data_IF_191924787291
#
_entry.id   IF_191924787291
#
_cell.length_a   1.000
_cell.length_b   1.000
_cell.length_c   1.000
_cell.angle_alpha   90.00
_cell.angle_beta   90.00
_cell.angle_gamma   90.00
#
_symmetry.space_group_name_H-M   'P 1'
#
loop_
_entity.id
_entity.type
_entity.pdbx_description
1 polymer ?
#
# COMPACT_ATOMS: atom_id res chain seq x y z
N UNK A 1 10.44 -5.42 -4.62
CA UNK A 1 9.55 -5.98 -5.34
C UNK A 1 9.36 -7.45 -6.17
N UNK A 2 8.77 -8.37 -5.37
CA UNK A 2 8.51 -9.74 -6.03
C UNK A 2 8.51 -9.88 -7.83
N UNK A 3 9.15 -10.96 -8.26
CA UNK A 3 8.82 -10.97 -9.36
C UNK A 3 7.32 -11.97 -10.00
N UNK A 4 6.72 -12.71 -9.68
CA UNK A 4 5.40 -12.93 -9.61
C UNK A 4 4.47 -11.66 -9.42
N UNK A 5 4.94 -10.61 -8.30
CA UNK A 5 4.05 -9.77 -8.26
C UNK A 5 3.99 -8.82 -9.58
N UNK A 6 5.11 -8.35 -10.00
CA UNK A 6 5.04 -7.84 -11.73
C UNK A 6 4.57 -8.27 -12.67
N UNK A 7 4.85 -9.88 -12.94
CA UNK A 7 4.09 -10.43 -13.83
C UNK A 7 2.38 -9.98 -13.81
N UNK A 8 1.72 -10.33 -12.66
CA UNK A 8 0.46 -10.39 -12.22
C UNK A 8 -0.37 -8.88 -12.43
N UNK A 9 0.99 -7.63 -12.44
CA UNK A 9 0.39 -6.09 -12.70
C UNK A 9 0.34 -6.19 -14.17
N UNK A 10 1.51 -6.74 -14.57
CA UNK A 10 1.11 -6.71 -16.33
C UNK A 10 -0.07 -7.47 -17.49
N UNK A 11 0.20 -8.61 -16.40
CA UNK A 11 -0.88 -9.07 -16.99
C UNK A 11 -2.93 -8.34 -16.83
N UNK A 12 -2.70 -7.84 -16.38
CA UNK A 12 -3.92 -7.01 -15.84
C UNK A 12 -3.59 -5.39 -16.33
N UNK A 13 -2.69 -4.66 -16.84
CA UNK A 13 -2.23 -3.84 -17.45
C UNK A 13 -2.35 -2.82 -16.29
N UNK A 14 -1.35 -2.53 -14.89
CA UNK A 14 -1.76 -2.02 -14.39
C UNK A 14 -0.43 -1.45 -14.17
N UNK A 15 -0.22 -0.15 -14.24
CA UNK A 15 1.09 0.78 -13.98
C UNK A 15 1.11 0.25 -12.59
N UNK A 16 2.32 0.25 -12.19
CA UNK A 16 2.44 0.58 -10.79
C UNK A 16 3.29 1.52 -10.04
N UNK A 17 3.18 2.42 -9.63
CA UNK A 17 3.48 3.90 -9.14
C UNK A 17 4.50 3.76 -7.90
N UNK A 18 5.64 3.35 -7.17
CA UNK A 18 6.16 3.40 -6.11
C UNK A 18 6.73 4.66 -5.39
N UNK A 19 6.34 4.97 -4.55
CA UNK A 19 7.25 5.89 -3.58
C UNK A 19 8.85 6.03 -3.36
N UNK A 20 9.10 6.76 -3.78
CA UNK A 20 10.88 7.00 -3.54
C UNK A 20 11.46 6.49 -2.56
N UNK A 21 12.19 5.91 -2.49
CA UNK A 21 12.49 4.87 -1.02
C UNK A 21 13.01 6.74 -0.82
N UNK A 22 12.89 6.03 0.64
CA UNK A 22 12.87 7.62 2.03
C UNK A 22 12.18 8.64 1.73
N UNK A 23 10.72 9.05 1.43
CA UNK A 23 10.14 9.87 0.99
C UNK A 23 8.63 9.19 1.98
N UNK A 24 8.80 10.19 3.27
CA UNK A 24 7.37 9.39 3.72
C UNK A 24 5.97 10.33 3.33
N UNK A 25 6.11 11.31 3.07
CA UNK A 25 5.21 12.36 2.82
C UNK A 25 4.05 11.37 1.50
N UNK A 26 4.88 10.67 0.70
CA UNK A 26 3.96 9.85 -0.59
C UNK A 26 2.82 8.73 0.60
N UNK A 27 3.16 8.17 1.23
CA UNK A 27 2.89 7.09 2.05
C UNK A 27 1.62 7.68 2.95
N UNK A 28 2.32 9.03 3.10
CA UNK A 28 1.54 9.63 4.62
C UNK A 28 -0.72 9.84 4.67
N UNK A 29 -0.94 10.09 3.36
CA UNK A 29 -1.82 9.65 3.14
C UNK A 29 -2.65 8.53 3.59
N UNK A 30 -2.07 7.36 3.19
CA UNK A 30 -2.69 6.25 3.21
C UNK A 30 -2.16 5.41 4.73
N UNK A 31 -1.10 5.79 5.41
CA UNK A 31 -0.81 5.53 7.06
C UNK A 31 -2.06 5.96 7.63
N UNK A 32 -2.26 7.31 7.77
CA UNK A 32 -3.60 7.95 8.62
C UNK A 32 -4.56 7.13 8.47
N UNK A 33 -5.01 6.83 6.63
CA UNK A 33 -6.44 6.09 6.70
C UNK A 33 -6.05 5.05 7.52
N UNK A 34 -4.93 3.84 7.48
CA UNK A 34 -5.37 2.46 8.11
C UNK A 34 -5.13 2.75 9.10
N UNK A 35 -4.22 4.00 9.70
CA UNK A 35 -3.69 3.80 11.57
C UNK A 35 -5.64 4.21 11.69
N UNK A 36 -6.67 5.12 11.38
CA UNK A 36 -7.97 5.45 11.27
C UNK A 36 -8.65 4.05 11.64
N UNK A 37 -8.69 3.57 10.59
CA UNK A 37 -9.30 1.88 10.31
C UNK A 37 -9.19 1.06 11.31
N UNK A 38 -7.74 0.90 11.80
CA UNK A 38 -7.66 0.00 13.07
C UNK A 38 -7.79 0.68 14.26
N UNK A 39 -8.47 1.67 14.52
CA UNK A 39 -8.86 2.20 15.49
C UNK A 39 -10.49 2.23 15.33
N UNK A 40 -11.43 1.82 15.15
CA UNK A 40 -12.29 1.86 14.43
C UNK A 40 -12.87 0.03 14.59
N UNK A 41 -11.99 -0.84 14.08
CA UNK A 41 -11.93 -2.40 14.56
C UNK A 41 -11.86 -2.68 15.60
N UNK A 42 -12.41 -3.00 15.87
CA UNK A 42 -12.33 -3.61 17.50
C UNK A 42 -11.75 -4.91 17.23
N UNK A 43 -10.43 -4.71 17.73
CA UNK A 43 -9.57 -6.30 18.04
C UNK A 43 -10.51 -7.19 18.96
N UNK A 44 -11.34 -8.29 18.42
CA UNK A 44 -11.42 -9.40 19.43
C UNK A 44 -10.26 -10.04 19.83
N UNK A 45 -10.35 -10.08 20.72
CA UNK A 45 -9.30 -11.18 21.26
C UNK A 45 -9.72 -12.79 21.51
#
# INVERSE_FOLDING_TARGET
MSRSYKNLLKRYKITQSMSRKGNCYDNACIESFFSKLKNYTPVEY
#
